data_IF_114349167749
#
_entry.id   IF_114349167749
#
_cell.length_a   1.000
_cell.length_b   1.000
_cell.length_c   1.000
_cell.angle_alpha   90.00
_cell.angle_beta   90.00
_cell.angle_gamma   90.00
#
_symmetry.space_group_name_H-M   'P 1'
#
loop_
_entity.id
_entity.type
_entity.pdbx_description
1 polymer ?
#
# COMPACT_ATOMS: atom_id res chain seq x y z
N UNK A 1 0.57 59.65 -16.60
CA UNK A 1 1.21 58.11 -17.16
C UNK A 1 0.98 57.54 -15.86
N UNK A 2 0.12 56.61 -15.53
CA UNK A 2 0.38 55.26 -15.97
C UNK A 2 -0.87 54.67 -15.48
N UNK A 3 -1.86 53.37 -16.52
CA UNK A 3 -2.75 52.75 -16.43
C UNK A 3 -1.89 51.67 -15.97
N UNK A 4 -2.43 50.79 -14.40
CA UNK A 4 -1.84 49.87 -14.37
C UNK A 4 -3.23 49.18 -15.04
N UNK A 5 -3.38 48.42 -15.72
CA UNK A 5 -4.41 47.49 -16.24
C UNK A 5 -3.73 46.15 -15.79
N UNK A 6 -5.23 45.52 -14.97
CA UNK A 6 -4.83 44.29 -14.00
C UNK A 6 -5.40 43.17 -15.19
N UNK A 7 -5.01 42.23 -15.54
CA UNK A 7 -5.14 41.41 -16.06
C UNK A 7 -5.93 40.48 -14.91
N UNK A 8 -6.86 40.50 -15.11
CA UNK A 8 -7.65 39.11 -14.91
C UNK A 8 -7.72 38.03 -15.47
N UNK A 9 -6.87 37.01 -15.39
CA UNK A 9 -6.91 35.31 -16.07
C UNK A 9 -7.56 34.87 -15.23
N UNK A 10 -8.73 34.81 -15.79
CA UNK A 10 -9.81 33.41 -15.46
C UNK A 10 -8.78 32.33 -15.53
N UNK A 11 -8.81 31.69 -14.42
CA UNK A 11 -8.00 30.24 -14.23
C UNK A 11 -9.28 29.19 -14.58
N UNK A 12 -9.79 28.93 -15.45
CA UNK A 12 -10.39 27.46 -15.73
C UNK A 12 -9.78 26.53 -15.08
N UNK A 13 -10.23 26.03 -13.99
CA UNK A 13 -10.19 24.66 -13.37
C UNK A 13 -10.72 23.53 -13.98
N UNK A 14 -9.59 22.99 -14.98
CA UNK A 14 -9.89 21.75 -15.85
C UNK A 14 -10.49 20.70 -15.27
N UNK A 15 -11.53 20.41 -15.44
CA UNK A 15 -12.45 18.89 -14.84
C UNK A 15 -11.95 17.73 -15.25
N UNK A 16 -11.07 17.31 -14.31
CA UNK A 16 -10.46 15.90 -13.95
C UNK A 16 -11.80 15.06 -14.35
N UNK A 17 -11.53 14.56 -15.46
CA UNK A 17 -12.68 13.21 -15.72
C UNK A 17 -13.01 12.35 -14.87
N UNK A 18 -13.98 12.46 -14.15
CA UNK A 18 -14.50 11.56 -13.28
C UNK A 18 -15.57 10.36 -13.63
N UNK A 19 -15.35 9.08 -13.70
CA UNK A 19 -15.79 7.71 -13.97
C UNK A 19 -17.21 7.84 -13.81
N UNK A 20 -18.55 7.60 -14.77
CA UNK A 20 -19.82 8.62 -14.30
C UNK A 20 -20.24 6.48 -13.21
N UNK A 21 -20.89 7.32 -12.40
CA UNK A 21 -21.30 6.09 -11.17
C UNK A 21 -22.02 4.96 -12.43
N UNK A 22 -21.63 3.88 -11.60
CA UNK A 22 -22.12 2.94 -12.66
C UNK A 22 -22.70 1.92 -11.48
N UNK A 23 -23.42 0.60 -12.21
CA UNK A 23 -24.03 -0.53 -11.23
C UNK A 23 -22.66 -1.34 -10.26
N UNK A 24 -23.17 -1.76 -8.98
CA UNK A 24 -22.55 -3.02 -9.01
C UNK A 24 -22.37 -4.16 -9.67
N UNK A 25 -20.92 -4.60 -9.47
CA UNK A 25 -20.70 -5.74 -9.86
C UNK A 25 -21.58 -6.97 -9.45
N UNK A 26 -22.09 -7.13 -8.33
CA UNK A 26 -23.09 -8.25 -7.59
C UNK A 26 -24.20 -8.68 -8.62
N UNK A 27 -24.52 -9.68 -9.17
CA UNK A 27 -25.62 -9.85 -9.91
C UNK A 27 -26.85 -9.83 -8.78
N UNK A 28 -28.03 -9.10 -9.40
CA UNK A 28 -29.00 -8.91 -8.70
C UNK A 28 -28.89 -7.52 -8.30
N UNK A 29 -27.48 -7.04 -7.64
CA UNK A 29 -27.59 -5.87 -6.94
C UNK A 29 -28.31 -4.58 -7.82
N UNK A 30 -29.07 -3.94 -7.55
CA UNK A 30 -29.33 -2.69 -8.24
C UNK A 30 -28.70 -1.29 -7.59
N UNK A 31 -28.01 -1.06 -7.03
CA UNK A 31 -27.30 -0.43 -6.22
C UNK A 31 -26.16 0.34 -7.09
N UNK A 32 -26.27 1.75 -7.42
CA UNK A 32 -25.29 2.87 -8.01
C UNK A 32 -23.74 3.29 -7.11
N UNK A 33 -22.47 2.66 -7.75
CA UNK A 33 -21.64 2.70 -7.15
C UNK A 33 -20.55 4.16 -8.32
N UNK A 34 -20.30 4.90 -6.83
CA UNK A 34 -19.54 6.01 -7.57
C UNK A 34 -17.18 5.30 -7.51
N UNK A 35 -17.25 4.92 -6.67
CA UNK A 35 -16.13 4.50 -7.04
C UNK A 35 -15.78 2.92 -6.76
N UNK A 36 -14.76 2.18 -7.11
CA UNK A 36 -14.70 0.47 -6.77
C UNK A 36 -15.74 -0.23 -8.22
N UNK A 37 -15.56 -1.42 -7.54
CA UNK A 37 -16.51 -2.29 -8.40
C UNK A 37 -17.69 -2.64 -8.03
N UNK A 38 -17.76 -2.38 -6.20
CA UNK A 38 -18.87 -3.27 -5.33
C UNK A 38 -19.81 -2.18 -4.91
N UNK A 39 -21.04 -2.15 -4.23
CA UNK A 39 -21.33 -1.06 -3.19
C UNK A 39 -20.44 -1.24 -1.97
N UNK A 40 -20.92 -0.73 -0.97
CA UNK A 40 -20.42 -0.68 0.35
C UNK A 40 -21.00 -2.05 1.02
N UNK A 41 -21.77 -2.07 0.60
CA UNK A 41 -22.30 -3.75 1.52
C UNK A 41 -21.49 -4.56 0.84
N UNK A 42 -21.82 -4.85 -0.64
CA UNK A 42 -20.88 -6.24 -1.13
C UNK A 42 -19.22 -6.07 -0.76
N UNK A 43 -19.28 -5.01 -1.11
CA UNK A 43 -16.95 -4.14 -0.71
C UNK A 43 -16.97 -5.09 0.76
N UNK A 44 -17.56 -4.71 1.97
CA UNK A 44 -17.64 -5.08 2.94
C UNK A 44 -17.69 -7.15 3.31
N UNK A 45 -18.71 -7.26 2.68
CA UNK A 45 -19.01 -8.60 2.08
C UNK A 45 -17.41 -9.45 2.06
N UNK A 46 -17.34 -8.62 1.09
CA UNK A 46 -15.57 -9.31 0.19
C UNK A 46 -14.57 -9.71 0.95
N UNK A 47 -14.39 -8.73 1.83
CA UNK A 47 -13.54 -7.84 2.60
C UNK A 47 -13.68 -9.20 4.25
N UNK A 48 -14.96 -8.79 4.34
CA UNK A 48 -15.03 -10.20 5.39
C UNK A 48 -14.45 -11.46 4.90
N UNK A 49 -14.90 -12.13 4.26
CA UNK A 49 -14.27 -13.20 3.64
C UNK A 49 -13.37 -13.51 3.28
N UNK A 50 -12.51 -12.31 2.82
CA UNK A 50 -11.03 -12.51 2.29
C UNK A 50 -10.41 -12.48 4.05
N UNK A 51 -11.04 -11.75 5.22
CA UNK A 51 -10.22 -11.25 6.14
C UNK A 51 -10.44 -12.71 7.17
N UNK A 52 -11.50 -13.55 6.72
CA UNK A 52 -11.79 -15.01 7.93
C UNK A 52 -10.88 -16.05 6.75
N UNK A 53 -10.77 -16.15 5.92
CA UNK A 53 -9.73 -17.06 5.28
C UNK A 53 -8.61 -16.74 5.85
N UNK A 54 -8.05 -15.26 5.48
CA UNK A 54 -6.57 -15.02 5.99
C UNK A 54 -6.30 -14.95 7.88
N UNK A 55 -7.29 -14.98 8.01
CA UNK A 55 -7.08 -14.40 9.69
C UNK A 55 -6.42 -13.00 10.04
N UNK A 56 -6.79 -12.75 11.40
CA UNK A 56 -6.21 -11.65 12.04
C UNK A 56 -4.75 -11.62 12.17
N UNK A 57 -4.25 -10.14 11.50
CA UNK A 57 -2.97 -10.16 11.50
C UNK A 57 -2.25 -10.52 12.87
N UNK A 58 -2.24 -10.97 14.35
CA UNK A 58 -1.89 -10.80 15.16
C UNK A 58 -1.73 -12.66 15.33
N UNK A 59 -2.63 -13.27 14.84
CA UNK A 59 -2.82 -14.70 14.24
C UNK A 59 -1.70 -14.72 13.27
N UNK A 60 -1.52 -14.20 11.87
CA UNK A 60 -0.31 -14.04 11.26
C UNK A 60 1.39 -13.40 12.03
N UNK A 61 1.12 -13.21 13.08
CA UNK A 61 2.28 -12.85 13.89
C UNK A 61 2.63 -11.70 14.08
N UNK A 62 1.88 -10.71 13.48
CA UNK A 62 1.68 -9.18 13.53
C UNK A 62 0.77 -8.49 14.82
N UNK A 63 1.47 -8.63 15.73
CA UNK A 63 0.93 -8.34 16.87
C UNK A 63 1.76 -7.65 18.16
N UNK A 64 1.22 -7.17 19.14
CA UNK A 64 2.08 -6.18 19.73
C UNK A 64 2.77 -5.99 19.97
N UNK A 65 3.72 -7.19 19.98
CA UNK A 65 5.25 -7.42 20.29
C UNK A 65 5.90 -6.97 19.11
N UNK A 66 5.02 -7.14 17.87
CA UNK A 66 5.89 -6.71 16.35
C UNK A 66 5.48 -5.24 16.84
N UNK A 67 4.46 -5.06 17.00
CA UNK A 67 4.31 -3.33 17.25
C UNK A 67 5.63 -2.45 18.12
N UNK A 68 6.34 -3.09 19.22
CA UNK A 68 6.77 -2.88 20.24
C UNK A 68 8.39 -2.67 18.98
N UNK A 69 8.67 -4.14 18.11
CA UNK A 69 9.56 -4.04 17.57
C UNK A 69 10.16 -3.09 16.56
N UNK A 70 8.58 -3.06 15.75
CA UNK A 70 8.78 -2.26 14.64
C UNK A 70 9.61 -0.69 15.15
N UNK A 71 8.51 -0.49 15.91
CA UNK A 71 8.86 1.52 16.54
C UNK A 71 10.28 1.70 17.08
N UNK A 72 10.84 0.55 17.94
CA UNK A 72 11.89 0.42 17.86
C UNK A 72 13.15 0.36 16.90
N UNK A 73 13.13 -0.31 15.99
CA UNK A 73 13.62 -0.66 14.90
C UNK A 73 13.98 0.45 14.46
N UNK A 74 12.82 0.92 13.39
CA UNK A 74 12.40 2.77 13.11
C UNK A 74 13.33 3.46 13.72
N UNK A 75 13.12 3.74 15.12
CA UNK A 75 14.03 4.70 15.67
C UNK A 75 15.60 4.86 15.55
N UNK A 76 16.15 3.21 15.24
CA UNK A 76 17.51 3.35 15.04
C UNK A 76 17.87 3.16 13.66
N UNK A 77 16.79 2.61 12.74
CA UNK A 77 17.28 2.48 10.94
C UNK A 77 16.40 3.84 10.39
N UNK A 78 16.49 4.88 10.57
CA UNK A 78 15.80 6.07 9.93
C UNK A 78 15.75 6.16 8.37
N UNK A 79 16.62 5.63 7.74
CA UNK A 79 16.98 5.83 6.82
C UNK A 79 16.33 4.28 5.47
N UNK A 80 16.36 4.27 4.33
CA UNK A 80 15.52 2.82 3.63
C UNK A 80 16.87 2.02 3.10
N UNK A 81 17.49 1.15 3.66
CA UNK A 81 18.09 -0.25 4.01
C UNK A 81 17.93 -0.94 2.83
N UNK A 82 16.70 -1.10 1.68
CA UNK A 82 16.72 -1.38 0.49
C UNK A 82 17.08 -0.84 -0.88
N UNK A 83 17.00 -1.10 -2.02
CA UNK A 83 17.02 -0.40 -3.05
C UNK A 83 17.59 1.21 -3.03
N UNK A 84 16.64 1.63 -2.18
CA UNK A 84 17.70 3.29 -1.95
C UNK A 84 18.85 3.48 -1.18
N UNK A 85 19.69 2.75 -0.52
CA UNK A 85 20.60 2.49 0.00
C UNK A 85 21.59 1.87 -1.06
N UNK A 86 21.16 1.00 -1.35
CA UNK A 86 22.29 0.64 -2.87
C UNK A 86 22.40 1.65 -3.70
N UNK A 87 21.37 2.33 -3.51
CA UNK A 87 21.41 3.34 -4.82
C UNK A 87 22.30 5.12 -4.54
N UNK A 88 23.07 5.15 -3.48
CA UNK A 88 23.49 5.83 -2.38
C UNK A 88 22.50 7.20 -1.66
N UNK A 89 21.06 7.27 -1.96
CA UNK A 89 20.07 7.79 -1.90
C UNK A 89 19.59 7.84 -0.06
N UNK A 90 19.20 8.73 0.60
CA UNK A 90 19.06 9.03 1.61
C UNK A 90 17.42 9.22 1.37
N UNK A 91 16.70 8.30 1.87
CA UNK A 91 15.61 7.96 1.74
C UNK A 91 14.79 7.92 3.19
N UNK A 92 14.00 8.87 3.69
CA UNK A 92 13.30 7.97 5.26
C UNK A 92 12.71 6.87 5.07
N UNK A 93 12.59 6.19 5.99
CA UNK A 93 12.08 5.03 6.15
C UNK A 93 10.82 5.16 6.91
N UNK A 94 9.80 4.32 6.96
CA UNK A 94 8.56 4.77 7.10
C UNK A 94 8.01 3.19 7.61
N UNK A 95 8.47 2.10 6.78
CA UNK A 95 8.40 0.72 7.26
C UNK A 95 8.92 -0.23 7.77
N UNK A 96 8.98 -1.26 8.61
CA UNK A 96 9.50 -2.16 8.74
C UNK A 96 9.48 -3.63 7.63
N UNK A 97 10.10 -4.18 6.79
CA UNK A 97 10.26 -5.49 6.06
C UNK A 97 10.72 -6.21 6.65
N UNK A 98 9.96 -7.56 6.76
CA UNK A 98 10.73 -8.90 6.91
C UNK A 98 11.62 -9.02 5.61
N UNK A 99 12.57 -9.81 5.79
CA UNK A 99 13.83 -10.03 4.40
C UNK A 99 13.09 -11.37 4.02
N UNK A 100 12.80 -12.37 4.92
CA UNK A 100 12.11 -13.59 4.84
C UNK A 100 10.70 -13.46 5.22
N UNK A 101 9.34 -13.13 4.64
CA UNK A 101 8.32 -12.88 4.93
C UNK A 101 8.26 -13.74 6.26
N UNK A 102 7.01 -13.45 7.30
CA UNK A 102 6.80 -14.32 8.52
C UNK A 102 5.65 -15.71 8.02
N UNK A 103 4.93 -15.47 6.76
CA UNK A 103 4.36 -16.62 6.17
C UNK A 103 5.04 -17.86 5.53
N UNK A 104 6.39 -17.56 5.40
CA UNK A 104 7.54 -18.11 4.60
C UNK A 104 8.97 -18.94 5.77
N UNK A 105 8.43 -18.94 7.54
CA UNK A 105 9.04 -19.00 8.57
C UNK A 105 10.18 -18.16 8.76
N UNK A 106 10.17 -16.46 8.32
CA UNK A 106 10.73 -15.51 9.05
C UNK A 106 10.49 -15.25 10.46
N UNK A 107 10.92 -14.83 10.94
CA UNK A 107 10.98 -14.21 12.69
C UNK A 107 11.19 -12.59 12.58
N UNK A 108 10.90 -12.08 14.06
CA UNK A 108 11.50 -10.73 13.79
C UNK A 108 12.57 -10.44 14.59
N UNK A 109 13.59 -11.42 14.83
CA UNK A 109 15.25 -11.35 14.59
C UNK A 109 15.26 -9.94 14.08
N UNK A 110 15.59 -8.81 14.19
CA UNK A 110 16.63 -7.70 13.95
C UNK A 110 17.32 -8.05 12.41
N UNK A 111 18.27 -9.08 12.41
CA UNK A 111 19.15 -9.95 11.63
C UNK A 111 17.39 -10.16 9.96
N UNK A 112 16.56 -10.06 11.00
CA UNK A 112 15.60 -10.75 9.62
C UNK A 112 14.92 -9.62 9.00
N UNK A 113 15.09 -8.11 9.94
CA UNK A 113 14.59 -7.12 9.35
C UNK A 113 15.28 -6.11 8.35
N UNK A 114 14.30 -4.96 7.85
CA UNK A 114 14.90 -4.23 6.96
C UNK A 114 13.95 -2.81 7.16
N UNK A 115 14.69 -1.31 7.39
CA UNK A 115 13.87 -0.32 6.73
C UNK A 115 13.57 0.00 5.63
N UNK A 116 12.73 0.26 5.72
CA UNK A 116 12.26 0.49 4.05
C UNK A 116 11.41 2.03 4.43
N UNK A 117 11.09 2.65 2.74
CA UNK A 117 10.65 3.50 2.33
C UNK A 117 8.84 2.49 2.02
N UNK A 118 8.15 3.89 1.41
CA UNK A 118 6.63 3.26 1.21
C UNK A 118 6.69 2.90 -0.48
N UNK A 119 7.74 3.29 -1.25
CA UNK A 119 8.31 3.08 -2.64
C UNK A 119 9.02 1.62 -2.79
N UNK A 120 9.86 1.48 -1.64
CA UNK A 120 10.64 0.37 -1.97
C UNK A 120 10.24 -1.14 -1.08
N UNK A 121 9.33 -0.86 -0.09
CA UNK A 121 8.53 -2.06 0.50
C UNK A 121 7.44 -2.22 -1.15
N UNK A 122 6.60 -1.43 -1.24
CA UNK A 122 5.67 -1.51 -2.36
C UNK A 122 6.19 -2.55 -3.65
N UNK A 123 7.45 -1.91 -3.75
CA UNK A 123 7.83 -3.05 -5.05
C UNK A 123 8.19 -4.17 -4.54
N UNK A 124 9.00 -4.31 -3.86
CA UNK A 124 8.77 -6.19 -2.84
C UNK A 124 7.55 -6.57 -3.04
N UNK A 125 6.61 -6.38 -2.34
CA UNK A 125 5.56 -6.88 -2.66
C UNK A 125 4.82 -6.94 -3.49
N UNK A 126 5.45 -6.25 -4.64
CA UNK A 126 4.77 -6.75 -5.88
C UNK A 126 5.17 -7.26 -6.57
N UNK A 127 6.49 -7.68 -6.45
CA UNK A 127 7.51 -8.97 -6.89
C UNK A 127 7.30 -10.24 -5.94
N UNK A 128 6.84 -9.83 -4.74
CA UNK A 128 7.10 -11.32 -3.71
C UNK A 128 5.67 -11.72 -4.00
N UNK A 129 4.40 -11.21 -3.75
CA UNK A 129 3.34 -11.83 -4.01
C UNK A 129 2.46 -11.21 -5.03
N UNK A 130 3.06 -10.97 -6.61
CA UNK A 130 2.06 -10.77 -7.48
C UNK A 130 1.11 -10.06 -7.44
N UNK A 131 0.62 -8.95 -7.28
CA UNK A 131 -0.75 -8.74 -6.19
C UNK A 131 -0.94 -7.52 -7.48
N UNK A 132 -0.38 -7.66 -8.80
CA UNK A 132 -0.90 -6.88 -9.77
C UNK A 132 -1.33 -8.02 -11.43
N UNK A 133 -1.31 -9.16 -10.49
CA UNK A 133 -1.86 -10.46 -11.52
C UNK A 133 -1.09 -10.79 -12.88
N UNK A 134 0.30 -10.60 -12.33
CA UNK A 134 1.86 -10.53 -12.76
C UNK A 134 1.95 -12.51 -12.28
N UNK A 135 1.90 -13.45 -12.44
CA UNK A 135 2.38 -15.06 -12.31
C UNK A 135 4.16 -14.62 -12.18
N UNK A 136 4.38 -14.65 -10.63
CA UNK A 136 5.89 -14.76 -10.56
C UNK A 136 6.26 -16.04 -11.11
N UNK A 137 6.68 -16.31 -12.14
CA UNK A 137 7.46 -17.63 -12.59
C UNK A 137 8.81 -18.10 -11.89
N UNK A 138 8.58 -18.92 -11.24
CA UNK A 138 9.38 -19.62 -10.06
C UNK A 138 10.53 -19.45 -11.01
N UNK A 139 12.00 -19.29 -10.65
CA UNK A 139 13.30 -20.23 -11.24
C UNK A 139 12.72 -21.62 -10.89
N UNK A 140 12.89 -22.76 -11.94
CA UNK A 140 14.00 -23.81 -11.51
C UNK A 140 14.73 -23.90 -10.43
#
# INVERSE_FOLDING_TARGET
MTRVDRASRSSTLQAMGHRPPHGCVVQGCGALVRRGARCPEHDRALQAEIDSTRGSPSRRGYDAAWKRIRDAFLRRHPLCEMECAARGLSVPATQVDHRLPLARGGTHDPRNLQAACASCHSRKTAREDGRFGRRVRRPA
#
